data_IF_404898442207
#
_entry.id   IF_404898442207
#
_cell.length_a   1.000
_cell.length_b   1.000
_cell.length_c   1.000
_cell.angle_alpha   90.00
_cell.angle_beta   90.00
_cell.angle_gamma   90.00
#
_symmetry.space_group_name_H-M   'P 1'
#
loop_
_entity.id
_entity.type
_entity.pdbx_description
1 polymer ?
#
# COMPACT_ATOMS: atom_id res chain seq x y z
N UNK A 1 1.41 -12.77 -4.11
CA UNK A 1 0.78 -12.12 -4.68
C UNK A 1 0.69 -12.22 -6.17
N UNK A 2 1.32 -10.55 -6.23
CA UNK A 2 1.77 -10.38 -7.32
C UNK A 2 2.38 -10.98 -8.07
N UNK A 3 3.90 -11.98 -8.07
CA UNK A 3 4.75 -12.33 -8.60
C UNK A 3 4.17 -13.59 -9.48
N UNK A 4 3.29 -14.42 -8.81
CA UNK A 4 2.98 -15.69 -9.49
C UNK A 4 1.60 -15.35 -10.53
N UNK A 5 1.20 -14.46 -10.56
CA UNK A 5 0.03 -13.82 -11.96
C UNK A 5 1.16 -13.20 -13.29
N UNK A 6 2.42 -12.38 -12.86
CA UNK A 6 2.95 -12.02 -13.54
C UNK A 6 3.87 -13.09 -14.82
N UNK A 7 4.52 -14.14 -13.47
CA UNK A 7 5.01 -15.10 -14.22
C UNK A 7 4.12 -16.31 -15.12
N UNK A 8 2.67 -16.12 -15.39
CA UNK A 8 1.63 -17.15 -16.03
C UNK A 8 1.53 -15.69 -17.31
N UNK A 9 2.10 -14.37 -17.29
CA UNK A 9 1.73 -14.05 -18.41
C UNK A 9 0.06 -13.42 -18.76
N UNK A 10 -0.79 -13.68 -17.58
CA UNK A 10 -1.78 -13.22 -17.14
C UNK A 10 -1.55 -11.76 -16.81
N UNK A 11 -1.94 -10.95 -17.84
CA UNK A 11 -2.19 -9.36 -17.73
C UNK A 11 -3.40 -9.22 -17.51
N UNK A 12 -3.81 -8.52 -16.42
CA UNK A 12 -5.20 -7.57 -16.25
C UNK A 12 -5.28 -6.25 -15.61
N UNK A 13 -6.11 -5.27 -15.65
CA UNK A 13 -6.26 -4.45 -15.24
C UNK A 13 -6.53 -4.58 -13.75
N UNK A 14 -6.38 -5.60 -13.08
CA UNK A 14 -6.71 -5.61 -11.88
C UNK A 14 -5.24 -5.66 -11.68
N UNK A 15 -4.63 -6.26 -12.01
CA UNK A 15 -3.22 -6.67 -11.45
C UNK A 15 -1.87 -5.47 -11.78
N UNK A 16 -2.69 -4.62 -12.75
CA UNK A 16 -2.14 -3.26 -12.65
C UNK A 16 -2.40 -2.49 -11.30
N UNK A 17 -3.53 -2.12 -11.19
CA UNK A 17 -4.22 -2.00 -10.03
C UNK A 17 -3.84 -2.61 -8.51
N UNK A 18 -3.47 -3.84 -8.79
CA UNK A 18 -2.92 -4.50 -7.79
C UNK A 18 -1.04 -3.80 -7.23
N UNK A 19 -0.68 -3.70 -8.18
CA UNK A 19 0.98 -3.33 -8.45
C UNK A 19 0.93 -1.51 -7.77
N UNK A 20 -0.66 -0.91 -8.60
CA UNK A 20 0.09 0.41 -8.48
C UNK A 20 -0.70 0.65 -6.69
N UNK A 21 -0.69 0.15 -5.92
CA UNK A 21 -1.18 -0.18 -4.94
C UNK A 21 -0.31 -0.06 -3.84
N UNK A 22 0.74 -1.55 -3.76
CA UNK A 22 1.75 -2.01 -3.49
C UNK A 22 2.77 -0.72 -3.87
N UNK A 23 3.18 -0.04 -4.66
CA UNK A 23 4.12 0.73 -4.99
C UNK A 23 3.67 1.87 -4.44
N UNK A 24 2.38 1.95 -4.29
CA UNK A 24 1.55 3.50 -3.37
C UNK A 24 2.21 3.63 -1.96
N UNK A 25 2.10 2.29 -1.53
CA UNK A 25 2.07 2.02 0.03
C UNK A 25 3.64 1.56 0.06
N UNK A 26 5.05 1.43 -0.92
CA UNK A 26 5.78 1.34 -0.94
C UNK A 26 6.64 3.09 -0.82
N UNK A 27 6.18 3.78 -1.43
CA UNK A 27 6.32 4.94 -1.46
C UNK A 27 6.49 6.02 -0.31
N UNK A 28 5.32 5.19 0.74
CA UNK A 28 4.87 6.04 1.56
C UNK A 28 5.93 5.44 3.28
N UNK A 29 6.31 4.21 2.59
CA UNK A 29 7.28 3.61 3.30
C UNK A 29 8.63 2.63 2.96
N UNK A 30 9.64 3.19 3.08
CA UNK A 30 10.43 2.43 2.67
C UNK A 30 10.92 0.95 3.16
N UNK A 31 10.47 -0.41 3.03
CA UNK A 31 11.40 -1.41 3.48
C UNK A 31 10.54 -3.07 3.14
N UNK A 32 11.32 -3.99 3.36
CA UNK A 32 10.29 -5.38 2.88
C UNK A 32 9.66 -5.58 4.20
N UNK A 33 8.78 -6.28 3.98
CA UNK A 33 7.37 -6.93 4.97
C UNK A 33 6.55 -5.66 5.31
N UNK A 34 6.22 -4.57 4.77
CA UNK A 34 5.25 -3.63 4.99
C UNK A 34 3.81 -3.42 4.56
N UNK A 35 3.61 -4.71 3.90
CA UNK A 35 2.38 -5.52 4.15
C UNK A 35 1.78 -5.61 5.80
N UNK A 36 2.42 -6.66 6.01
CA UNK A 36 2.42 -6.95 7.58
C UNK A 36 2.31 -6.11 8.71
N UNK A 37 3.13 -4.91 8.55
CA UNK A 37 3.63 -4.65 9.43
C UNK A 37 2.32 -3.42 9.30
N UNK A 38 2.09 -2.76 8.08
CA UNK A 38 0.96 -2.00 7.77
C UNK A 38 -0.23 -2.60 8.44
N UNK A 39 -0.53 -3.13 8.10
CA UNK A 39 -2.02 -4.56 8.68
C UNK A 39 -1.59 -4.21 10.31
N UNK A 40 -0.69 -4.54 10.74
CA UNK A 40 -0.94 -4.62 12.31
C UNK A 40 -0.78 -2.95 12.70
N UNK A 41 -0.25 -2.32 12.14
CA UNK A 41 0.13 -1.11 12.31
C UNK A 41 -1.22 -0.32 12.17
N UNK A 42 -1.91 -0.72 11.57
CA UNK A 42 -3.76 -0.14 11.28
C UNK A 42 -4.88 -0.73 12.14
N UNK A 43 -4.57 -2.42 12.48
CA UNK A 43 -5.52 -2.96 13.46
C UNK A 43 -5.16 -1.88 14.66
N UNK A 44 -3.87 -1.81 15.20
CA UNK A 44 -4.03 -1.11 16.14
C UNK A 44 -4.06 0.57 16.39
N UNK A 45 -4.17 1.45 15.16
CA UNK A 45 -4.86 3.06 15.02
C UNK A 45 -3.56 3.81 15.35
N UNK A 46 -2.39 3.09 14.97
CA UNK A 46 -1.19 3.77 14.79
C UNK A 46 -0.59 3.83 13.63
N UNK A 47 -1.58 4.23 12.33
CA UNK A 47 -1.10 4.50 11.16
C UNK A 47 0.03 5.57 10.93
N UNK A 48 0.10 6.36 11.70
CA UNK A 48 1.13 7.88 11.41
C UNK A 48 2.47 7.14 11.84
N UNK A 49 2.80 5.71 12.27
CA UNK A 49 4.08 5.65 12.28
C UNK A 49 4.30 4.57 11.07
N UNK A 50 3.48 4.62 10.10
CA UNK A 50 4.16 4.21 8.67
C UNK A 50 4.80 5.41 7.96
N UNK A 51 4.25 6.51 7.94
CA UNK A 51 4.95 8.26 7.38
C UNK A 51 6.76 7.88 7.66
N UNK A 52 7.40 7.64 6.49
CA UNK A 52 8.74 7.74 5.74
C UNK A 52 9.25 9.61 6.67
N UNK A 53 10.47 8.99 7.66
CA UNK A 53 10.93 10.51 8.27
C UNK A 53 11.48 11.39 6.92
N UNK A 54 11.88 11.12 5.71
CA UNK A 54 12.53 11.79 4.82
C UNK A 54 10.79 12.44 4.44
N UNK A 55 10.17 12.11 4.10
CA UNK A 55 9.38 12.71 3.83
C UNK A 55 7.90 13.70 4.89
N UNK A 56 8.54 13.16 5.96
CA UNK A 56 7.82 14.04 7.12
C UNK A 56 7.20 15.56 7.28
N UNK A 57 8.28 16.24 6.53
CA UNK A 57 8.35 17.50 6.95
C UNK A 57 8.22 18.31 5.55
N UNK A 58 7.54 17.20 4.09
CA UNK A 58 7.14 18.34 2.91
C UNK A 58 5.46 17.45 2.98
N UNK A 59 5.68 16.30 3.54
CA UNK A 59 3.74 15.82 3.43
C UNK A 59 2.70 16.49 4.01
N UNK A 60 2.04 16.62 3.65
CA UNK A 60 0.48 17.53 4.01
C UNK A 60 0.05 15.83 4.84
N UNK A 61 -0.17 15.32 6.18
CA UNK A 61 -0.86 14.46 7.20
C UNK A 61 -1.93 13.97 6.56
N UNK A 62 -2.87 14.57 5.77
CA UNK A 62 -4.24 14.11 5.35
C UNK A 62 -3.86 13.79 3.74
N UNK A 63 -3.11 14.22 2.96
CA UNK A 63 -2.62 12.96 1.69
C UNK A 63 -2.03 12.37 1.83
N UNK A 64 -1.02 11.97 2.99
CA UNK A 64 -0.52 10.69 3.38
C UNK A 64 -1.66 9.76 3.70
N UNK A 65 -2.34 10.01 4.78
CA UNK A 65 -3.77 9.01 4.83
C UNK A 65 -4.78 8.73 3.94
N UNK A 66 -4.77 9.56 2.89
CA UNK A 66 -5.88 9.10 1.37
C UNK A 66 -4.56 8.07 0.55
N UNK A 67 -3.78 8.38 0.65
CA UNK A 67 -2.66 7.71 -0.24
C UNK A 67 -2.39 6.02 0.57
N UNK A 68 -2.34 5.95 1.92
CA UNK A 68 -2.60 4.89 2.56
C UNK A 68 -4.09 4.11 2.33
N UNK A 69 -4.96 4.99 2.52
CA UNK A 69 -6.46 3.95 2.19
C UNK A 69 -6.61 3.54 0.71
N UNK A 70 -6.23 4.56 -0.37
CA UNK A 70 -6.11 4.19 -1.57
C UNK A 70 -5.32 3.01 -1.99
N UNK A 71 -3.77 2.68 -1.69
CA UNK A 71 -2.89 2.04 -1.24
C UNK A 71 -3.40 0.57 -1.06
N UNK A 72 -4.23 0.18 0.21
CA UNK A 72 -4.68 -0.70 0.51
C UNK A 72 -6.31 -1.30 -0.23
N UNK A 73 -7.21 -0.06 -0.58
CA UNK A 73 -8.24 -0.50 -1.60
C UNK A 73 -7.63 -1.18 -2.73
N UNK A 74 -6.49 -0.60 -3.44
CA UNK A 74 -5.87 -1.48 -4.53
C UNK A 74 -5.34 -2.61 -4.26
N UNK A 75 -4.60 -2.95 -2.97
CA UNK A 75 -4.14 -4.57 -2.88
C UNK A 75 -5.39 -5.59 -2.24
N UNK A 76 -6.51 -4.61 -1.61
CA UNK A 76 -8.07 -6.06 -1.34
C UNK A 76 -7.68 -7.08 -2.02
N UNK A 77 -8.22 -8.34 -1.45
CA UNK A 77 -8.34 -9.36 -2.20
C UNK A 77 -9.79 -9.74 -3.20
N UNK A 78 -10.68 -8.70 -2.26
CA UNK A 78 -12.20 -8.79 -2.71
C UNK A 78 -12.65 -7.12 -2.63
N UNK A 79 -12.95 -6.82 -3.53
CA UNK A 79 -13.25 -5.73 -4.03
C UNK A 79 -14.71 -4.92 -3.86
N UNK A 80 -15.23 -5.85 -2.88
CA UNK A 80 -16.92 -6.00 -2.20
C UNK A 80 -16.60 -5.43 -0.77
N UNK A 81 -15.61 -5.42 -0.06
CA UNK A 81 -15.32 -5.16 1.51
C UNK A 81 -14.36 -4.03 1.66
#
# INVERSE_FOLDING_TARGET
MALEYAMQGLFSVKLDVFSFGVLLLEMIKHGESLLTLAWKLWFEGRSLELTDPSIKESCDAVQVVKCIHIGLLCVQEDPID
#
